data_IF_877093221713
#
_entry.id   IF_877093221713
#
_cell.length_a   1.000
_cell.length_b   1.000
_cell.length_c   1.000
_cell.angle_alpha   90.00
_cell.angle_beta   90.00
_cell.angle_gamma   90.00
#
_symmetry.space_group_name_H-M   'P 1'
#
loop_
_entity.id
_entity.type
_entity.pdbx_description
1 polymer ?
#
# COMPACT_ATOMS: atom_id res chain seq x y z
N UNK A 1 4.79 10.01 -22.00
CA UNK A 1 4.31 8.92 -21.34
C UNK A 1 3.71 8.64 -20.01
N UNK A 2 3.98 10.08 -19.07
CA UNK A 2 3.54 10.07 -17.55
C UNK A 2 2.23 10.66 -17.40
N UNK A 3 1.67 11.24 -18.75
CA UNK A 3 0.43 12.29 -18.68
C UNK A 3 -1.08 11.22 -18.71
N UNK A 4 -1.27 10.22 -18.61
CA UNK A 4 -2.62 9.47 -18.03
C UNK A 4 -1.87 8.18 -16.63
N UNK A 5 -0.87 8.12 -16.61
CA UNK A 5 -0.75 7.85 -14.67
C UNK A 5 -1.65 7.49 -14.27
N UNK A 6 -2.39 8.93 -14.15
CA UNK A 6 -3.25 8.98 -12.83
C UNK A 6 -4.56 8.24 -13.09
N UNK A 7 -4.77 7.86 -14.61
CA UNK A 7 -6.16 7.21 -14.76
C UNK A 7 -5.78 5.56 -14.66
N UNK A 8 -4.46 5.04 -14.76
CA UNK A 8 -3.89 4.02 -14.15
C UNK A 8 -4.16 3.71 -12.73
N UNK A 9 -4.24 4.68 -12.12
CA UNK A 9 -4.02 4.17 -10.80
C UNK A 9 -5.25 4.75 -10.15
N UNK A 10 -5.99 5.10 -10.68
CA UNK A 10 -7.35 5.53 -10.68
C UNK A 10 -8.26 3.81 -11.04
N UNK A 11 -7.91 3.39 -11.88
CA UNK A 11 -8.49 2.05 -12.25
C UNK A 11 -7.86 0.78 -11.44
N UNK A 12 -6.29 1.06 -10.65
CA UNK A 12 -5.55 0.24 -9.44
C UNK A 12 -6.83 0.60 -8.73
N UNK A 13 -7.22 1.42 -8.33
CA UNK A 13 -8.05 1.69 -7.03
C UNK A 13 -9.59 1.23 -7.05
N UNK A 14 -10.24 1.14 -8.25
CA UNK A 14 -10.88 0.13 -9.00
C UNK A 14 -10.77 -1.49 -8.56
N UNK A 15 -10.06 -1.72 -8.90
CA UNK A 15 -9.56 -3.18 -9.30
C UNK A 15 -9.24 -3.26 -7.47
N UNK A 16 -8.34 -2.55 -6.39
CA UNK A 16 -8.32 -2.90 -5.67
C UNK A 16 -9.87 -2.69 -4.51
N UNK A 17 -10.71 -1.92 -4.99
CA UNK A 17 -11.64 -2.41 -4.39
C UNK A 17 -12.44 -3.35 -4.64
N UNK A 18 -12.58 -3.58 -6.12
CA UNK A 18 -13.25 -5.08 -6.58
C UNK A 18 -12.69 -6.05 -5.75
N UNK A 19 -11.09 -6.42 -6.08
CA UNK A 19 -10.57 -7.56 -5.34
C UNK A 19 -10.88 -8.11 -3.95
N UNK A 20 -10.87 -7.02 -3.20
CA UNK A 20 -11.17 -6.76 -1.74
C UNK A 20 -11.94 -6.83 -1.31
N UNK A 21 -13.65 -6.45 -1.98
CA UNK A 21 -14.69 -6.48 -2.15
C UNK A 21 -15.14 -7.69 -1.16
N UNK A 22 -15.02 -8.99 -1.18
CA UNK A 22 -15.53 -9.99 -1.07
C UNK A 22 -14.95 -10.48 0.16
N UNK A 23 -13.73 -9.74 0.53
CA UNK A 23 -13.03 -10.05 1.71
C UNK A 23 -12.53 -9.29 2.68
N UNK A 24 -13.33 -8.55 2.72
CA UNK A 24 -12.96 -7.30 3.27
C UNK A 24 -14.62 -6.03 3.36
N UNK A 25 -14.43 -5.82 2.40
CA UNK A 25 -15.65 -4.46 1.78
C UNK A 25 -17.13 -4.98 2.77
N UNK A 26 -17.42 -6.13 1.72
CA UNK A 26 -18.85 -6.53 2.11
C UNK A 26 -18.82 -7.48 3.69
N UNK A 27 -17.95 -7.59 4.42
CA UNK A 27 -17.71 -8.37 5.93
C UNK A 27 -17.35 -6.68 6.77
N UNK A 28 -17.46 -5.48 6.48
CA UNK A 28 -17.18 -4.91 7.53
C UNK A 28 -17.96 -4.63 8.34
N UNK A 29 -17.55 -5.54 9.47
CA UNK A 29 -18.78 -5.88 10.79
C UNK A 29 -17.30 -6.03 12.04
N UNK A 30 -17.44 -5.94 13.40
CA UNK A 30 -16.77 -5.38 14.09
C UNK A 30 -16.25 -6.28 14.67
N UNK A 31 -16.38 -7.90 14.28
CA UNK A 31 -15.25 -9.21 14.45
C UNK A 31 -14.08 -8.62 13.78
N UNK A 32 -13.34 -7.51 12.76
CA UNK A 32 -12.51 -7.34 11.99
C UNK A 32 -11.80 -6.68 13.34
N UNK A 33 -10.00 -7.27 13.42
CA UNK A 33 -9.39 -6.72 14.61
C UNK A 33 -8.79 -5.12 13.86
N UNK A 34 -8.94 -4.53 14.50
CA UNK A 34 -8.24 -2.84 14.21
C UNK A 34 -7.29 -2.86 13.41
N UNK A 35 -6.12 -3.34 13.92
CA UNK A 35 -4.89 -3.54 13.10
C UNK A 35 -5.64 -3.96 11.29
N UNK A 36 -6.48 -4.38 11.28
CA UNK A 36 -6.69 -4.63 9.76
C UNK A 36 -7.31 -3.36 9.01
N UNK A 37 -8.35 -2.70 9.86
CA UNK A 37 -8.78 -1.70 9.68
C UNK A 37 -8.18 -0.13 9.30
N UNK A 38 -6.89 -0.67 10.32
CA UNK A 38 -5.58 0.88 10.41
C UNK A 38 -5.20 0.56 8.96
N UNK A 39 -4.21 -0.58 8.51
CA UNK A 39 -3.94 -1.31 7.28
C UNK A 39 -4.58 -1.02 6.05
N UNK A 40 -5.67 -0.97 5.99
CA UNK A 40 -6.53 -1.07 4.75
C UNK A 40 -6.54 0.47 4.62
N UNK A 41 -6.95 1.52 5.24
CA UNK A 41 -7.15 2.68 5.65
C UNK A 41 -5.68 3.31 5.19
N UNK A 42 -4.43 2.91 5.32
CA UNK A 42 -2.84 3.60 5.37
C UNK A 42 -3.22 3.34 3.86
N UNK A 43 -3.52 2.09 3.21
CA UNK A 43 -2.82 1.48 2.00
C UNK A 43 -3.98 2.29 0.88
N UNK A 44 -5.19 2.89 1.49
CA UNK A 44 -6.30 3.51 0.97
C UNK A 44 -5.16 5.04 0.82
N UNK A 45 -5.15 5.31 1.96
CA UNK A 45 -4.48 6.96 1.76
C UNK A 45 -3.18 7.15 1.11
N UNK A 46 -2.38 5.62 1.08
CA UNK A 46 -1.25 5.80 -0.29
C UNK A 46 -1.71 5.85 -1.55
N UNK A 47 -2.62 5.07 -2.02
CA UNK A 47 -3.27 4.73 -3.00
C UNK A 47 -3.98 6.40 -3.57
N UNK A 48 -4.65 7.08 -2.92
CA UNK A 48 -5.19 8.52 -3.14
C UNK A 48 -3.91 9.48 -3.15
N UNK A 49 -3.07 9.32 -2.54
CA UNK A 49 -1.62 9.78 -2.56
C UNK A 49 -1.09 9.98 -3.86
N UNK A 50 -0.37 8.65 -3.96
CA UNK A 50 -0.06 8.49 -5.52
C UNK A 50 -0.54 8.47 -6.90
N UNK A 51 -2.45 8.72 -6.63
CA UNK A 51 -3.07 8.87 -7.56
C UNK A 51 -3.04 10.52 -7.85
N UNK A 52 -3.47 10.94 -6.62
CA UNK A 52 -2.87 12.91 -6.47
C UNK A 52 -1.52 13.79 -6.99
N UNK A 53 -0.73 13.07 -7.13
CA UNK A 53 0.77 12.98 -7.80
C UNK A 53 0.99 12.86 -8.80
N UNK A 54 -0.15 11.55 -9.40
CA UNK A 54 -0.19 11.72 -10.78
C UNK A 54 -0.82 13.06 -11.75
N UNK A 55 -1.96 13.00 -11.22
CA UNK A 55 -2.56 14.30 -11.26
C UNK A 55 -2.10 15.79 -11.59
N UNK A 56 -1.13 15.90 -10.29
CA UNK A 56 -0.42 17.00 -9.72
C UNK A 56 0.52 17.59 -10.57
N UNK A 57 1.55 16.45 -11.43
CA UNK A 57 1.83 17.03 -12.32
C UNK A 57 1.83 17.08 -13.56
N UNK A 58 0.50 16.32 -13.83
CA UNK A 58 0.02 16.69 -15.25
C UNK A 58 -0.71 18.14 -15.05
N UNK A 59 -0.97 18.78 -13.94
CA UNK A 59 -2.02 20.16 -13.78
C UNK A 59 -0.42 20.87 -13.71
N UNK A 60 0.96 20.39 -13.88
CA UNK A 60 1.96 21.55 -13.64
C UNK A 60 2.14 21.88 -12.11
N UNK A 61 1.22 21.66 -11.15
CA UNK A 61 1.31 22.13 -9.85
C UNK A 61 2.77 21.32 -9.26
N UNK A 62 3.49 21.47 -9.42
CA UNK A 62 5.02 20.49 -9.01
C UNK A 62 5.11 21.46 -7.27
N UNK A 63 4.50 22.15 -7.16
CA UNK A 63 4.97 23.28 -5.91
C UNK A 63 4.28 22.35 -5.23
N UNK A 64 2.97 22.12 -4.97
CA UNK A 64 1.87 21.13 -4.41
C UNK A 64 2.22 19.56 -4.28
N UNK A 65 2.85 18.94 -5.30
CA UNK A 65 3.42 17.50 -5.59
C UNK A 65 4.21 17.21 -4.73
N UNK A 66 5.20 18.46 -4.72
CA UNK A 66 6.55 18.68 -3.69
C UNK A 66 6.16 18.36 -2.14
N UNK A 67 5.00 19.42 -1.88
CA UNK A 67 4.89 19.44 -0.30
C UNK A 67 3.87 18.49 0.23
N UNK A 68 2.51 18.00 -0.81
CA UNK A 68 2.16 16.41 -0.35
C UNK A 68 3.24 15.20 -0.57
N UNK A 69 3.54 15.22 -1.18
CA UNK A 69 5.08 13.94 -1.34
C UNK A 69 6.06 13.85 0.35
N UNK A 70 6.12 15.29 0.59
CA UNK A 70 6.71 15.24 2.16
C UNK A 70 5.82 13.95 3.24
N UNK A 71 4.44 13.97 3.17
CA UNK A 71 3.79 12.98 4.08
C UNK A 71 3.85 11.62 3.52
N UNK A 72 4.33 11.22 2.32
CA UNK A 72 5.20 10.06 2.43
C UNK A 72 6.09 9.27 3.14
N UNK A 73 6.87 10.67 3.79
CA UNK A 73 8.44 10.26 4.89
C UNK A 73 7.51 9.54 5.78
N UNK A 74 5.91 10.22 6.33
CA UNK A 74 5.44 9.40 7.64
C UNK A 74 4.37 8.01 7.27
N UNK A 75 4.13 8.49 6.45
CA UNK A 75 3.24 7.45 5.99
C UNK A 75 3.84 5.68 5.01
N UNK A 76 4.58 6.09 4.41
CA UNK A 76 5.45 4.60 4.49
C UNK A 76 6.22 3.85 5.19
N UNK A 77 6.39 4.55 6.54
CA UNK A 77 6.98 3.76 7.23
C UNK A 77 5.75 3.02 8.08
N UNK A 78 5.22 3.53 8.48
CA UNK A 78 3.58 3.13 9.15
C UNK A 78 2.91 1.91 8.16
N UNK A 79 2.90 2.04 7.06
CA UNK A 79 2.49 1.26 6.36
C UNK A 79 3.23 -0.34 6.08
N UNK A 80 4.45 -0.20 6.01
CA UNK A 80 5.68 -1.36 6.27
C UNK A 80 5.11 -2.14 7.98
N UNK A 81 5.17 -1.19 9.35
CA UNK A 81 4.90 -1.56 10.72
C UNK A 81 3.53 -2.27 10.49
N UNK A 82 2.47 -1.70 9.75
CA UNK A 82 1.03 -2.37 9.85
C UNK A 82 1.20 -3.46 9.22
N UNK A 83 1.92 -3.62 7.92
CA UNK A 83 2.16 -4.65 6.96
C UNK A 83 2.76 -5.98 7.80
N UNK A 84 3.63 -5.62 8.67
CA UNK A 84 4.74 -6.12 9.85
C UNK A 84 3.42 -6.95 10.29
N UNK A 85 2.30 -6.46 11.39
CA UNK A 85 1.53 -6.29 11.93
C UNK A 85 0.30 -7.44 11.42
N UNK A 86 -0.02 -7.43 10.41
CA UNK A 86 -0.88 -7.67 9.77
C UNK A 86 -0.13 -9.21 8.89
N UNK A 87 0.64 -9.46 8.34
CA UNK A 87 1.91 -10.62 8.17
C UNK A 87 2.06 -11.61 9.26
N UNK A 88 2.27 -10.59 10.70
CA UNK A 88 2.44 -11.60 11.95
C UNK A 88 0.89 -12.24 12.31
N UNK A 89 -0.10 -11.93 12.23
CA UNK A 89 -1.19 -12.27 12.73
C UNK A 89 -1.47 -13.40 12.28
N UNK A 90 -1.79 -13.27 10.56
CA UNK A 90 -1.90 -14.31 9.55
C UNK A 90 -1.16 -15.61 9.35
N UNK A 91 0.41 -15.25 9.91
CA UNK A 91 1.63 -16.31 9.99
C UNK A 91 0.80 -17.50 11.45
N UNK A 92 0.26 -16.53 12.29
CA UNK A 92 -0.34 -17.40 13.40
C UNK A 92 -1.29 -18.25 13.29
N UNK A 93 -2.00 -17.52 12.66
CA UNK A 93 -3.85 -18.04 12.34
C UNK A 93 -3.59 -19.03 11.27
N UNK A 94 -2.63 -19.15 10.28
CA UNK A 94 -2.12 -20.22 9.70
C UNK A 94 -1.40 -21.25 10.15
N UNK A 95 -0.48 -21.06 11.53
CA UNK A 95 -0.07 -21.71 12.25
C UNK A 95 -0.35 -23.62 12.11
N UNK A 96 -0.56 -24.51 11.80
CA UNK A 96 -1.02 -25.82 12.55
C UNK A 96 -2.24 -25.97 11.63
N UNK A 97 -2.26 -25.03 10.47
CA UNK A 97 -3.98 -25.02 10.05
C UNK A 97 -3.60 -25.28 8.03
N UNK A 98 -2.68 -24.65 7.82
CA UNK A 98 -1.55 -25.36 6.77
C UNK A 98 -0.21 -26.25 6.91
N UNK A 99 0.33 -26.53 5.45
CA UNK A 99 1.72 -26.90 5.76
C UNK A 99 2.71 -26.07 6.51
N UNK A 100 4.05 -26.63 6.51
CA UNK A 100 5.07 -25.33 6.84
C UNK A 100 5.55 -24.76 5.93
N UNK A 101 5.96 -25.38 4.55
CA UNK A 101 6.48 -24.96 3.27
C UNK A 101 5.09 -23.71 3.07
N UNK A 102 3.75 -23.98 3.27
CA UNK A 102 2.51 -22.61 2.47
C UNK A 102 3.23 -22.06 3.61
N UNK A 103 3.23 -22.03 4.83
CA UNK A 103 3.06 -20.95 5.73
C UNK A 103 4.29 -19.93 5.41
N UNK A 104 5.07 -20.90 5.44
CA UNK A 104 6.67 -19.82 4.95
C UNK A 104 6.83 -19.03 3.36
N UNK A 105 6.17 -20.00 2.55
CA UNK A 105 5.74 -19.34 1.40
C UNK A 105 4.51 -17.96 1.43
N UNK A 106 4.05 -17.92 2.27
CA UNK A 106 3.13 -17.14 2.59
C UNK A 106 4.01 -15.88 3.41
N UNK A 107 4.96 -15.75 4.10
CA UNK A 107 6.09 -15.29 4.95
C UNK A 107 6.83 -14.81 3.70
N UNK A 108 7.49 -15.41 3.28
CA UNK A 108 8.25 -15.29 2.11
C UNK A 108 7.64 -13.85 1.25
N UNK A 109 6.58 -13.70 0.61
CA UNK A 109 5.69 -13.35 -0.45
C UNK A 109 5.52 -11.85 0.27
N UNK A 110 4.94 -12.07 1.71
CA UNK A 110 5.04 -10.64 2.80
C UNK A 110 6.55 -10.32 2.84
N UNK A 111 7.36 -10.71 2.97
CA UNK A 111 9.10 -9.82 3.11
C UNK A 111 8.75 -9.26 2.15
N UNK A 112 9.42 -9.96 0.94
CA UNK A 112 9.17 -9.62 -0.44
C UNK A 112 8.63 -8.46 -1.01
N UNK A 113 7.25 -8.04 -0.48
CA UNK A 113 6.26 -7.07 -0.89
C UNK A 113 6.95 -5.51 -0.15
N UNK A 114 7.37 -5.92 1.52
CA UNK A 114 7.85 -4.98 2.10
C UNK A 114 9.15 -4.07 1.91
N UNK A 115 10.23 -4.94 1.15
CA UNK A 115 11.44 -5.37 0.98
C UNK A 115 11.16 -3.96 -0.75
N UNK A 116 10.28 -4.90 -1.21
CA UNK A 116 9.85 -4.38 -3.00
C UNK A 116 9.62 -2.56 -2.66
N UNK A 117 8.46 -2.96 -1.50
CA UNK A 117 7.82 -1.32 -1.20
C UNK A 117 9.12 -0.21 -0.99
N UNK A 118 9.73 -0.60 0.42
CA UNK A 118 10.67 -0.07 0.74
C UNK A 118 11.85 0.43 0.06
N UNK A 119 12.33 -0.51 -1.31
CA UNK A 119 13.47 0.22 -2.47
C UNK A 119 12.63 0.83 -3.21
N UNK A 120 11.88 0.56 -3.47
CA UNK A 120 10.86 1.44 -4.57
C UNK A 120 10.56 3.02 -3.97
N UNK A 121 10.08 3.07 -2.70
CA UNK A 121 10.04 4.41 -2.04
C UNK A 121 11.32 4.85 -1.89
N UNK A 122 12.13 4.24 -1.51
CA UNK A 122 13.40 4.94 -1.29
C UNK A 122 13.92 5.43 -2.66
N UNK A 123 13.92 4.71 -3.80
CA UNK A 123 14.55 5.00 -5.46
C UNK A 123 13.38 6.67 -5.62
N UNK A 124 12.47 6.21 -5.13
CA UNK A 124 11.55 7.62 -5.37
C UNK A 124 12.13 8.54 -4.86
N UNK A 125 12.46 8.30 -3.27
CA UNK A 125 12.59 10.02 -2.95
C UNK A 125 14.29 10.24 -2.77
N UNK A 126 14.95 9.47 -3.63
CA UNK A 126 16.26 9.53 -3.95
C UNK A 126 16.57 10.64 -5.26
N UNK A 127 15.34 10.17 -6.04
CA UNK A 127 15.67 10.34 -7.20
C UNK A 127 14.14 11.71 -7.56
N UNK A 128 13.64 12.19 -6.54
CA UNK A 128 12.90 13.02 -6.76
C UNK A 128 13.30 14.39 -6.99
N UNK A 129 14.32 14.99 -6.49
CA UNK A 129 14.81 16.76 -7.51
C UNK A 129 15.77 16.24 -9.10
N UNK A 130 15.56 14.90 -9.36
CA UNK A 130 15.50 14.73 -11.08
C UNK A 130 14.64 14.67 -11.70
N UNK A 131 14.77 15.84 -12.80
CA UNK A 131 13.40 15.91 -14.03
C UNK A 131 13.54 14.66 -14.53
#
# INVERSE_FOLDING_TARGET
MFRESGFLFLALIGLVLLGFSKTYFLKLDESFPIFIHMHVLLVGAWLLLITGQAFLIRAEERSVHRQLGEVSFVLAPIIIISGIYLARAFYYERLGTVGLTDNLSFLWWAVSHFVLFGVFFALAMIYRKRP
#
